data_IF_626755520744
#
_entry.id   IF_626755520744
#
_cell.length_a   1.000
_cell.length_b   1.000
_cell.length_c   1.000
_cell.angle_alpha   90.00
_cell.angle_beta   90.00
_cell.angle_gamma   90.00
#
_symmetry.space_group_name_H-M   'P 1'
#
loop_
_entity.id
_entity.type
_entity.pdbx_description
1 polymer ?
#
# COMPACT_ATOMS: atom_id res chain seq x y z
N UNK A 1 -13.63 12.99 11.76
CA UNK A 1 -12.81 12.89 11.26
C UNK A 1 -12.23 11.65 11.78
N UNK A 2 -13.06 10.10 11.87
CA UNK A 2 -12.82 8.79 12.08
C UNK A 2 -10.87 8.89 11.72
N UNK A 3 -10.62 8.04 13.24
CA UNK A 3 -9.34 7.91 13.13
C UNK A 3 -8.90 6.73 12.23
N UNK A 4 -7.86 7.27 11.34
CA UNK A 4 -7.22 6.40 10.72
C UNK A 4 -6.62 5.40 11.52
N UNK A 5 -7.12 3.89 11.68
CA UNK A 5 -6.29 2.77 12.79
C UNK A 5 -4.97 2.01 11.65
N UNK A 6 -3.91 3.02 12.18
CA UNK A 6 -2.86 3.14 11.84
C UNK A 6 -2.04 1.59 12.64
N UNK A 7 -2.72 0.83 13.16
CA UNK A 7 -2.32 -0.22 13.33
C UNK A 7 -2.93 -1.55 12.49
N UNK A 8 -1.80 -1.22 11.58
CA UNK A 8 -2.08 -1.88 10.41
C UNK A 8 -1.40 -3.62 11.30
N UNK A 9 -1.72 -4.41 12.28
CA UNK A 9 -1.56 -5.52 12.14
C UNK A 9 -1.88 -6.46 10.93
N UNK A 10 -0.83 -7.45 10.87
CA UNK A 10 -0.85 -8.74 9.69
C UNK A 10 -2.38 -9.55 9.89
N UNK A 11 -2.73 -9.34 10.89
CA UNK A 11 -4.13 -10.63 11.17
C UNK A 11 -5.22 -10.08 9.65
N UNK A 12 -6.22 -11.35 9.71
CA UNK A 12 -7.22 -11.11 8.77
C UNK A 12 -8.06 -9.84 9.09
N UNK A 13 -8.17 -9.67 10.12
CA UNK A 13 -9.73 -8.85 10.28
C UNK A 13 -9.05 -7.71 10.29
N UNK A 14 -7.89 -7.00 10.39
CA UNK A 14 -7.32 -5.35 10.10
C UNK A 14 -7.11 -5.52 8.81
N UNK A 15 -6.38 -6.58 7.89
CA UNK A 15 -6.40 -6.89 6.43
C UNK A 15 -7.87 -6.31 5.61
N UNK A 16 -8.45 -7.20 6.41
CA UNK A 16 -10.14 -7.12 5.60
C UNK A 16 -11.01 -5.07 6.09
N UNK A 17 -10.59 -5.07 7.39
CA UNK A 17 -10.75 -3.81 7.18
C UNK A 17 -10.75 -2.59 6.39
N UNK A 18 -8.88 -2.64 6.27
CA UNK A 18 -8.09 -1.87 5.58
C UNK A 18 -8.71 -2.09 4.06
N UNK A 19 -8.94 -3.43 3.43
CA UNK A 19 -9.88 -3.40 2.29
C UNK A 19 -11.21 -2.63 1.90
N UNK A 20 -11.95 -2.96 2.80
CA UNK A 20 -13.60 -2.12 2.99
C UNK A 20 -13.10 -0.47 2.89
N UNK A 21 -12.18 0.12 3.58
CA UNK A 21 -11.89 1.57 3.89
C UNK A 21 -11.04 1.96 2.51
N UNK A 22 -10.44 1.08 1.65
CA UNK A 22 -9.84 1.58 -0.26
C UNK A 22 -11.14 1.28 -0.80
N UNK A 23 -11.98 0.32 -0.78
CA UNK A 23 -13.11 0.23 -1.40
C UNK A 23 -14.35 1.80 -0.97
N UNK A 24 -14.58 2.01 -0.17
CA UNK A 24 -15.45 2.91 -0.11
C UNK A 24 -15.13 4.54 0.06
N UNK A 25 -13.50 4.72 0.32
CA UNK A 25 -13.32 6.43 0.70
C UNK A 25 -11.66 6.27 -0.66
N UNK A 26 -11.21 5.15 -1.45
CA UNK A 26 -10.59 5.27 -2.70
C UNK A 26 -11.39 5.33 -4.46
N UNK A 27 -12.19 5.10 -4.35
CA UNK A 27 -13.03 5.20 -5.72
C UNK A 27 -12.45 5.79 -6.59
N UNK A 28 -12.34 5.24 -7.60
CA UNK A 28 -12.19 5.54 -9.18
C UNK A 28 -13.57 4.63 -9.87
N UNK A 29 -14.23 4.47 -9.29
CA UNK A 29 -15.40 3.93 -9.79
C UNK A 29 -16.72 3.83 -8.95
N UNK A 30 -17.75 3.38 -9.69
CA UNK A 30 -18.66 4.06 -8.46
C UNK A 30 -19.14 2.96 -7.34
N UNK A 31 -19.76 3.99 -6.13
CA UNK A 31 -20.15 3.05 -5.16
C UNK A 31 -21.24 2.15 -5.16
N UNK A 32 -21.75 1.99 -6.05
CA UNK A 32 -23.22 0.92 -5.83
C UNK A 32 -22.99 -0.24 -6.28
N UNK A 33 -21.87 -0.89 -6.93
CA UNK A 33 -21.50 -2.05 -7.17
C UNK A 33 -20.09 -2.21 -6.80
N UNK A 34 -19.32 -3.30 -6.07
CA UNK A 34 -18.45 -4.34 -5.78
C UNK A 34 -18.19 -4.98 -6.59
N UNK A 35 -17.60 -4.59 -7.38
CA UNK A 35 -17.13 -5.73 -8.62
C UNK A 35 -15.86 -6.32 -8.51
N UNK A 36 -15.26 -6.77 -9.03
CA UNK A 36 -14.05 -8.27 -8.99
C UNK A 36 -13.18 -6.81 -9.21
N UNK A 37 -13.00 -6.07 -10.34
CA UNK A 37 -11.66 -5.02 -10.72
C UNK A 37 -12.11 -3.63 -9.47
N UNK A 38 -12.70 -3.93 -8.50
CA UNK A 38 -12.83 -2.56 -7.42
C UNK A 38 -12.22 -3.54 -6.29
N UNK A 39 -12.66 -4.55 -6.11
CA UNK A 39 -12.09 -5.68 -5.78
C UNK A 39 -10.81 -5.88 -4.83
N UNK A 40 -9.73 -6.27 -6.56
CA UNK A 40 -8.35 -5.86 -7.11
C UNK A 40 -8.09 -4.74 -6.25
N UNK A 41 -8.56 -3.94 -7.14
CA UNK A 41 -7.47 -2.48 -6.75
C UNK A 41 -7.93 -1.83 -4.67
N UNK A 42 -8.86 -2.20 -4.69
CA UNK A 42 -9.06 -2.06 -2.94
C UNK A 42 -7.96 -2.97 -2.26
N UNK A 43 -7.51 -4.32 -2.66
CA UNK A 43 -6.58 -4.85 -2.17
C UNK A 43 -5.55 -4.41 -2.35
N UNK A 44 -4.94 -3.94 -3.79
CA UNK A 44 -3.91 -3.57 -4.13
C UNK A 44 -3.48 -2.13 -3.22
N UNK A 45 -4.27 -1.66 -3.11
CA UNK A 45 -4.16 0.01 -2.40
C UNK A 45 -4.30 -0.76 -0.92
N UNK A 46 -4.60 -1.36 -0.40
CA UNK A 46 -4.38 -2.10 1.06
C UNK A 46 -2.94 -2.41 1.35
N UNK A 47 -2.12 -3.46 0.20
CA UNK A 47 -0.78 -3.90 0.30
C UNK A 47 0.18 -3.30 0.20
N UNK A 48 -0.12 -2.01 -0.90
CA UNK A 48 0.64 -0.71 -1.26
C UNK A 48 0.56 0.45 0.00
N UNK A 49 -0.38 0.33 0.86
CA UNK A 49 -0.15 0.84 2.22
C UNK A 49 0.99 0.40 3.27
N UNK A 50 1.22 -0.50 3.43
CA UNK A 50 1.84 -1.54 4.06
C UNK A 50 3.45 -1.47 3.41
N UNK A 51 3.58 -1.53 1.99
CA UNK A 51 4.79 -1.77 1.12
C UNK A 51 5.54 -0.04 1.60
N UNK A 52 4.71 1.40 1.51
CA UNK A 52 5.16 2.52 1.53
C UNK A 52 5.88 2.80 3.17
N UNK A 53 5.41 2.84 3.60
CA UNK A 53 5.79 1.75 5.38
C UNK A 53 7.15 1.57 5.43
N UNK A 54 7.04 0.20 4.97
CA UNK A 54 8.74 -0.61 4.96
C UNK A 54 9.62 0.71 4.16
N UNK A 55 9.18 0.49 2.93
CA UNK A 55 9.95 1.76 2.13
C UNK A 55 10.58 2.91 2.61
N UNK A 56 9.57 3.61 3.30
CA UNK A 56 10.44 4.90 3.99
C UNK A 56 11.36 4.57 5.24
N UNK A 57 11.00 2.92 6.13
CA UNK A 57 11.71 2.85 7.37
C UNK A 57 13.26 2.52 6.48
N UNK A 58 12.94 1.79 5.52
CA UNK A 58 14.55 0.96 4.61
C UNK A 58 14.91 2.35 4.27
N UNK A 59 14.55 3.40 3.62
CA UNK A 59 15.27 4.89 3.06
C UNK A 59 15.80 5.44 4.33
N UNK A 60 15.33 5.60 5.64
CA UNK A 60 15.49 6.51 6.17
C UNK A 60 17.24 5.52 6.89
N UNK A 61 16.57 4.74 7.10
CA UNK A 61 17.98 3.37 7.51
C UNK A 61 19.38 3.72 7.02
N UNK A 62 18.87 3.64 5.48
CA UNK A 62 20.15 3.58 4.74
C UNK A 62 20.90 4.82 4.30
N UNK A 63 19.21 6.06 4.74
CA UNK A 63 20.08 7.59 4.65
C UNK A 63 21.04 8.11 6.21
N UNK A 64 20.58 7.32 6.97
CA UNK A 64 21.27 7.12 8.34
C UNK A 64 22.97 6.63 8.43
N UNK A 65 22.69 5.50 7.89
CA UNK A 65 23.95 4.71 8.19
C UNK A 65 24.89 4.88 6.93
N UNK A 66 24.26 6.36 5.72
CA UNK A 66 25.66 6.50 4.80
C UNK A 66 26.17 5.28 4.30
N UNK A 67 25.26 4.18 3.86
CA UNK A 67 26.35 3.29 2.89
C UNK A 67 26.46 3.19 1.92
N UNK A 68 27.70 2.55 0.90
CA UNK A 68 27.70 3.33 -0.49
C UNK A 68 26.03 2.65 -1.39
N UNK A 69 25.57 2.92 -1.88
CA UNK A 69 24.48 2.87 -2.88
C UNK A 69 24.97 2.00 -3.87
N UNK A 70 24.38 1.17 -4.91
CA UNK A 70 23.69 0.63 -5.87
C UNK A 70 23.31 1.28 -6.64
N UNK A 71 23.62 2.08 -7.86
CA UNK A 71 22.15 2.34 -9.20
C UNK A 71 22.33 1.38 -10.05
N UNK A 72 21.18 0.43 -10.49
CA UNK A 72 21.29 -0.45 -11.37
C UNK A 72 20.45 0.32 -12.78
N UNK A 73 21.26 0.30 -14.37
CA UNK A 73 20.58 1.07 -15.05
C UNK A 73 20.24 0.11 -15.84
N UNK A 74 18.99 0.28 -16.63
CA UNK A 74 18.53 -0.94 -17.23
C UNK A 74 17.65 0.16 -18.53
N UNK A 75 17.65 -0.77 -19.66
CA UNK A 75 17.00 0.17 -20.76
C UNK A 75 15.77 -0.02 -20.81
N UNK A 76 14.95 -1.35 -20.14
CA UNK A 76 13.74 -2.03 -19.87
C UNK A 76 13.43 -2.53 -18.34
N UNK A 77 12.50 -2.17 -18.30
CA UNK A 77 11.94 -3.31 -17.11
C UNK A 77 10.34 -3.58 -17.49
N UNK A 78 10.16 -4.71 -17.29
CA UNK A 78 8.50 -5.24 -17.62
C UNK A 78 7.75 -4.86 -16.88
N UNK A 79 6.64 -4.04 -17.01
CA UNK A 79 5.09 -4.09 -16.33
C UNK A 79 4.43 -4.95 -16.63
#
# INVERSE_FOLDING_TARGET
IPAVSTSFSLDSASVASNIQYHAEFTPSFSPKQFSLPKAYLATAQSVRGALIRNWNKTYEHYEKANVKQAYYLSMEFLQ
#
